data_IF_972123293674
#
_entry.id   IF_972123293674
#
_cell.length_a   1.000
_cell.length_b   1.000
_cell.length_c   1.000
_cell.angle_alpha   90.00
_cell.angle_beta   90.00
_cell.angle_gamma   90.00
#
_symmetry.space_group_name_H-M   'P 1'
#
loop_
_entity.id
_entity.type
_entity.pdbx_description
1 polymer ?
#
# COMPACT_ATOMS: atom_id res chain seq x y z
N UNK A 1 3.54 7.23 1.48
CA UNK A 1 2.70 7.77 0.76
C UNK A 1 2.39 9.25 1.34
N UNK A 2 2.12 9.50 2.44
CA UNK A 2 1.90 11.14 2.81
C UNK A 2 3.00 11.65 2.34
N UNK A 3 4.38 11.11 2.90
CA UNK A 3 5.99 11.92 2.71
C UNK A 3 5.99 12.00 1.04
N UNK A 4 5.34 10.71 0.90
CA UNK A 4 5.53 11.48 -1.24
C UNK A 4 4.89 12.65 -1.55
N UNK A 5 3.57 12.34 -1.12
CA UNK A 5 2.30 13.79 -1.84
C UNK A 5 3.18 14.80 -0.94
N UNK A 6 4.24 15.05 0.12
CA UNK A 6 4.81 16.10 0.43
C UNK A 6 5.44 16.72 -0.22
N UNK A 7 6.64 15.41 -0.81
CA UNK A 7 7.90 15.72 -1.56
C UNK A 7 7.31 15.94 -3.16
N UNK A 8 6.33 15.59 -3.54
CA UNK A 8 6.28 16.14 -4.68
C UNK A 8 5.21 17.44 -4.69
N UNK A 9 5.03 17.92 -3.73
CA UNK A 9 4.44 19.51 -3.15
C UNK A 9 2.58 19.37 -3.77
N UNK A 10 2.59 17.96 -3.38
CA UNK A 10 1.07 17.53 -3.22
C UNK A 10 0.37 18.18 -2.46
N UNK A 11 1.00 19.08 -1.26
CA UNK A 11 0.30 19.09 0.07
C UNK A 11 -0.96 20.33 0.18
N UNK A 12 -0.88 21.58 -0.88
CA UNK A 12 -1.58 22.15 -0.46
C UNK A 12 -2.91 22.38 -1.15
N UNK A 13 -2.82 20.99 -2.57
CA UNK A 13 -3.94 20.73 -3.10
C UNK A 13 -4.42 19.52 -2.57
N UNK A 14 -4.14 18.85 -1.63
CA UNK A 14 -4.38 17.92 -0.93
C UNK A 14 -5.47 18.58 0.53
N UNK A 15 -5.04 19.44 0.90
CA UNK A 15 -5.76 20.19 1.79
C UNK A 15 -6.97 21.02 1.57
N UNK A 16 -6.65 21.50 0.62
CA UNK A 16 -7.82 22.26 -0.18
C UNK A 16 -9.10 21.66 -1.23
N UNK A 17 -8.74 21.14 -1.75
CA UNK A 17 -9.52 19.97 -2.61
C UNK A 17 -9.73 18.81 -2.22
N UNK A 18 -10.74 18.38 -1.94
CA UNK A 18 -11.88 17.15 -1.52
C UNK A 18 -11.64 15.97 -2.69
N UNK A 19 -11.50 16.37 -3.84
CA UNK A 19 -11.60 15.48 -5.14
C UNK A 19 -10.00 14.56 -4.96
N UNK A 20 -9.24 16.02 -4.41
CA UNK A 20 -7.65 15.50 -5.16
C UNK A 20 -7.15 15.00 -3.60
N UNK A 21 -7.84 14.96 -2.76
CA UNK A 21 -7.68 14.39 -1.53
C UNK A 21 -8.38 12.91 -1.77
N UNK A 22 -9.14 12.64 -2.33
CA UNK A 22 -9.82 11.38 -2.43
C UNK A 22 -8.90 10.98 -3.69
N UNK A 23 -8.35 11.08 -4.60
CA UNK A 23 -7.45 10.75 -5.47
C UNK A 23 -6.31 10.28 -4.71
N UNK A 24 -5.47 11.04 -4.25
CA UNK A 24 -4.64 10.77 -3.38
C UNK A 24 -4.10 9.58 -2.43
N UNK A 25 -5.67 9.75 -1.85
CA UNK A 25 -5.68 8.68 -0.72
C UNK A 25 -6.23 7.24 -1.20
N UNK A 26 -6.36 7.10 -2.75
CA UNK A 26 -7.34 6.00 -3.18
C UNK A 26 -6.49 4.24 -2.84
N UNK A 27 -4.85 5.05 -3.29
CA UNK A 27 -3.75 3.58 -3.61
C UNK A 27 -4.26 3.08 -1.60
N UNK A 28 -4.06 4.01 -0.48
CA UNK A 28 -4.42 3.34 0.57
C UNK A 28 -5.86 2.67 0.82
N UNK A 29 -6.89 2.80 -0.16
CA UNK A 29 -8.33 1.86 -0.16
C UNK A 29 -8.20 0.53 -0.58
N UNK A 30 -7.15 0.52 -2.09
CA UNK A 30 -6.76 -0.33 -2.88
C UNK A 30 -5.95 -1.71 -1.86
N UNK A 31 -5.86 -1.44 -0.49
CA UNK A 31 -5.52 -2.34 0.51
C UNK A 31 -6.55 -3.08 0.88
N UNK A 32 -7.92 -2.70 0.84
CA UNK A 32 -9.40 -3.21 0.43
C UNK A 32 -10.12 -4.28 -0.17
N UNK A 33 -9.40 -3.73 -1.60
CA UNK A 33 -10.12 -4.24 -2.36
C UNK A 33 -9.48 -6.13 -2.97
N UNK A 34 -10.17 -6.81 -3.17
CA UNK A 34 -9.84 -8.01 -3.86
C UNK A 34 -8.25 -7.90 -4.91
N UNK A 35 -7.30 -8.78 -4.35
CA UNK A 35 -6.07 -8.48 -4.99
C UNK A 35 -6.25 -8.55 -6.64
N UNK A 36 -6.90 -9.73 -7.23
CA UNK A 36 -7.42 -9.48 -8.65
C UNK A 36 -7.81 -8.12 -9.31
N UNK A 37 -8.73 -7.24 -8.80
CA UNK A 37 -9.44 -6.13 -9.04
C UNK A 37 -8.23 -4.50 -8.58
N UNK A 38 -7.14 -4.62 -7.78
CA UNK A 38 -6.38 -3.59 -7.45
C UNK A 38 -5.97 -2.97 -9.00
N UNK A 39 -5.47 -3.71 -9.71
CA UNK A 39 -4.83 -2.91 -11.06
C UNK A 39 -5.59 -2.66 -11.65
N UNK A 40 -6.35 -3.06 -11.86
CA UNK A 40 -7.64 -2.36 -13.16
C UNK A 40 -8.55 -1.57 -12.09
N UNK A 41 -8.81 -1.62 -10.79
CA UNK A 41 -9.52 -0.47 -10.22
C UNK A 41 -8.16 0.71 -9.59
N UNK A 42 -7.06 0.75 -9.98
CA UNK A 42 -5.76 1.75 -9.73
C UNK A 42 -6.21 2.61 -11.19
N UNK A 43 -6.14 1.51 -12.74
CA UNK A 43 -6.32 2.25 -13.74
C UNK A 43 -7.57 2.64 -14.15
N UNK A 44 -8.70 2.38 -13.77
CA UNK A 44 -9.79 3.27 -13.90
C UNK A 44 -9.93 4.59 -13.44
N UNK A 45 -9.06 4.64 -12.10
CA UNK A 45 -8.93 6.16 -11.77
C UNK A 45 -8.08 6.98 -12.07
N UNK A 46 -6.47 6.21 -12.63
CA UNK A 46 -5.72 7.33 -13.33
C UNK A 46 -6.46 7.29 -14.82
N UNK A 47 -7.47 7.04 -15.49
CA UNK A 47 -8.02 7.21 -16.76
C UNK A 47 -9.26 9.14 -16.28
N UNK A 48 -9.98 8.87 -14.87
CA UNK A 48 -10.26 9.43 -14.50
C UNK A 48 -10.31 10.99 -13.99
N UNK A 49 -8.54 11.05 -13.79
CA UNK A 49 -7.80 12.36 -13.27
C UNK A 49 -8.14 13.06 -14.39
N UNK A 50 -8.42 14.41 -13.80
CA UNK A 50 -9.10 15.76 -14.61
C UNK A 50 -7.39 16.15 -15.09
N UNK A 51 -7.74 16.70 -16.19
CA UNK A 51 -6.53 17.30 -17.10
C UNK A 51 -6.24 18.81 -16.35
N UNK A 52 -5.77 18.84 -15.23
CA UNK A 52 -5.18 20.33 -14.50
C UNK A 52 -3.81 20.30 -14.35
N UNK A 53 -3.45 21.65 -13.84
CA UNK A 53 -1.95 21.65 -13.82
C UNK A 53 -1.72 21.20 -12.58
N UNK A 54 -2.31 20.08 -11.90
CA UNK A 54 -1.58 19.30 -10.49
C UNK A 54 -1.93 17.98 -11.09
N UNK A 55 -2.11 17.55 -12.71
CA UNK A 55 -1.97 16.36 -12.94
C UNK A 55 -0.34 15.78 -13.54
N UNK A 56 0.68 16.27 -13.83
CA UNK A 56 1.79 16.31 -13.75
C UNK A 56 2.01 15.51 -12.43
N UNK A 57 1.91 16.24 -11.22
CA UNK A 57 2.31 16.02 -10.09
C UNK A 57 1.70 14.81 -9.40
N UNK A 58 0.19 14.56 -9.83
CA UNK A 58 -0.66 13.61 -9.11
C UNK A 58 0.06 12.02 -10.43
N UNK A 59 0.77 12.53 -11.27
CA UNK A 59 1.02 11.22 -12.21
C UNK A 59 2.59 10.83 -11.93
N UNK A 60 3.00 12.17 -11.06
CA UNK A 60 4.82 11.43 -10.51
C UNK A 60 4.15 10.56 -9.49
N UNK A 61 3.18 10.90 -8.48
CA UNK A 61 3.10 10.35 -7.67
C UNK A 61 2.69 8.80 -7.77
N UNK A 62 1.75 8.87 -8.67
CA UNK A 62 1.37 7.58 -9.14
C UNK A 62 2.33 6.63 -9.57
N UNK A 63 3.23 7.09 -10.24
CA UNK A 63 4.49 6.13 -11.10
C UNK A 63 4.88 6.20 -10.24
N UNK A 64 5.43 6.84 -8.49
CA UNK A 64 6.10 5.83 -7.82
C UNK A 64 5.24 5.15 -6.95
N UNK A 65 3.89 4.69 -6.72
CA UNK A 65 2.89 4.17 -6.56
C UNK A 65 3.02 2.93 -7.26
N UNK A 66 3.01 2.80 -8.58
CA UNK A 66 2.96 1.82 -8.87
C UNK A 66 4.24 0.92 -9.34
N UNK A 67 5.51 1.77 -9.40
CA UNK A 67 6.74 1.01 -9.37
C UNK A 67 7.10 0.48 -7.85
N UNK A 68 6.53 0.90 -6.74
CA UNK A 68 6.44 0.47 -5.33
C UNK A 68 5.87 -0.93 -5.55
N UNK A 69 4.58 -0.53 -5.75
CA UNK A 69 3.34 -1.75 -4.70
C UNK A 69 2.37 -2.58 -6.14
N UNK A 70 3.01 -1.70 -7.46
CA UNK A 70 1.68 -2.64 -8.28
C UNK A 70 2.84 -2.86 -9.33
N UNK A 71 4.32 -2.71 -9.70
CA UNK A 71 4.80 -3.08 -10.67
C UNK A 71 4.11 -1.78 -11.85
N UNK A 72 5.71 -1.35 -12.87
CA UNK A 72 4.74 -1.15 -14.17
C UNK A 72 4.91 -1.88 -15.19
N UNK A 73 3.89 -1.03 -16.23
CA UNK A 73 4.72 -1.47 -17.65
C UNK A 73 5.25 -0.70 -18.57
N UNK A 74 6.66 -0.30 -19.14
CA UNK A 74 7.26 0.68 -19.58
C UNK A 74 7.45 0.41 -20.70
N UNK A 75 7.62 1.07 -22.37
CA UNK A 75 8.22 0.78 -23.19
C UNK A 75 9.42 0.54 -23.21
N UNK A 76 10.23 -0.29 -23.48
CA UNK A 76 11.53 -0.13 -23.67
C UNK A 76 11.92 -0.97 -25.17
N UNK A 77 13.53 -0.53 -25.24
CA UNK A 77 14.04 -0.96 -26.60
C UNK A 77 14.29 -2.36 -26.90
N UNK A 78 13.90 -3.17 -27.57
CA UNK A 78 14.12 -4.26 -27.90
C UNK A 78 15.03 -4.80 -27.93
N UNK A 79 16.30 -3.81 -28.36
CA UNK A 79 17.79 -3.89 -28.32
C UNK A 79 18.28 -2.49 -28.19
N UNK A 80 20.13 -2.10 -28.08
CA UNK A 80 20.94 -1.27 -27.88
C UNK A 80 20.76 -0.39 -29.33
N UNK A 81 20.25 -1.35 -30.34
CA UNK A 81 20.10 -0.53 -31.75
C UNK A 81 19.61 0.70 -32.04
N UNK A 82 19.92 1.58 -32.84
CA UNK A 82 19.45 2.97 -32.96
C UNK A 82 17.78 2.85 -33.48
N UNK A 83 17.45 2.05 -34.15
CA UNK A 83 16.28 1.72 -34.93
C UNK A 83 15.19 0.18 -33.80
N UNK A 84 15.91 0.21 -32.89
CA UNK A 84 14.99 -1.39 -32.22
C UNK A 84 13.13 -0.51 -31.58
N UNK A 85 12.76 -1.61 -32.11
CA UNK A 85 10.99 -1.93 -31.98
C UNK A 85 11.27 -1.43 -30.42
N UNK A 86 10.39 -0.37 -29.96
CA UNK A 86 9.70 -0.66 -28.47
C UNK A 86 8.76 -1.92 -28.23
N UNK A 87 8.99 -1.95 -27.28
CA UNK A 87 8.31 -3.40 -26.85
C UNK A 87 7.97 -3.13 -24.76
N UNK A 88 6.42 -3.69 -24.89
CA UNK A 88 6.07 -3.17 -23.55
C UNK A 88 7.02 -4.51 -22.54
N UNK A 89 7.36 -4.07 -21.67
CA UNK A 89 8.45 -4.64 -20.47
C UNK A 89 7.20 -4.83 -19.16
N UNK A 90 6.86 -5.50 -18.53
CA UNK A 90 6.68 -5.54 -17.57
C UNK A 90 7.52 -5.60 -16.14
N UNK A 91 7.50 -4.57 -15.34
CA UNK A 91 8.74 -4.58 -14.27
C UNK A 91 7.68 -5.03 -13.32
N UNK A 92 8.66 -5.67 -11.88
CA UNK A 92 7.83 -6.31 -11.14
C UNK A 92 7.95 -5.18 -10.00
N UNK A 93 6.78 -4.87 -9.05
CA UNK A 93 6.88 -4.17 -7.97
C UNK A 93 7.98 -4.23 -7.26
N UNK A 94 8.52 -3.55 -6.23
CA UNK A 94 9.31 -3.28 -5.06
C UNK A 94 8.68 -4.45 -3.96
N UNK A 95 6.99 -4.16 -3.88
CA UNK A 95 6.70 -4.82 -2.42
C UNK A 95 5.34 -5.45 -3.31
N UNK A 96 4.61 -6.96 -3.50
CA UNK A 96 4.07 -7.67 -3.84
C UNK A 96 2.90 -7.23 -3.35
N UNK A 97 1.86 -7.43 -4.34
CA UNK A 97 0.06 -6.95 -3.87
C UNK A 97 -0.12 -7.84 -2.52
N UNK A 98 0.05 -9.35 -2.58
CA UNK A 98 -0.03 -10.29 -1.40
C UNK A 98 0.40 -9.33 -0.06
N UNK A 99 1.21 -8.65 0.06
CA UNK A 99 1.92 -8.28 1.51
C UNK A 99 1.73 -7.36 1.94
N UNK A 100 0.60 -6.48 1.28
CA UNK A 100 0.00 -5.52 1.88
C UNK A 100 -1.39 -5.31 1.40
N UNK A 101 -2.27 -6.48 0.52
CA UNK A 101 -3.36 -6.33 0.75
C UNK A 101 -3.94 -6.78 2.01
N UNK A 102 -5.27 -6.30 2.70
CA UNK A 102 -6.12 -6.48 3.88
C UNK A 102 -7.04 -6.94 3.33
N UNK A 103 -7.74 -7.17 2.37
CA UNK A 103 -9.32 -7.42 1.93
C UNK A 103 -9.30 -9.13 2.57
N UNK A 104 -8.38 -10.17 2.11
CA UNK A 104 -8.59 -11.42 2.92
C UNK A 104 -8.76 -11.51 4.53
N UNK A 105 -8.08 -10.76 5.13
CA UNK A 105 -8.10 -10.13 6.78
C UNK A 105 -9.02 -9.77 7.28
N UNK A 106 -9.97 -8.58 6.23
CA UNK A 106 -10.72 -8.09 6.91
C UNK A 106 -11.82 -8.82 6.69
N UNK A 107 -12.15 -9.27 5.32
CA UNK A 107 -13.23 -10.52 5.15
C UNK A 107 -13.39 -11.68 6.38
N UNK A 108 -12.10 -12.52 6.60
CA UNK A 108 -12.03 -13.25 7.89
C UNK A 108 -11.94 -12.86 9.19
N UNK A 109 -11.52 -11.58 9.20
CA UNK A 109 -11.60 -11.30 10.60
C UNK A 109 -10.34 -11.15 11.45
N UNK A 110 -8.81 -11.48 10.67
CA UNK A 110 -8.15 -11.93 11.41
C UNK A 110 -7.80 -10.92 12.13
N UNK A 111 -7.53 -11.02 13.20
CA UNK A 111 -6.53 -9.87 14.18
C UNK A 111 -5.46 -9.07 13.69
N UNK A 112 -5.17 -7.63 13.97
CA UNK A 112 -3.82 -7.21 13.26
C UNK A 112 -3.11 -7.19 13.94
N UNK A 113 -3.50 -7.29 15.30
CA UNK A 113 -2.14 -7.53 16.29
C UNK A 113 -2.51 -8.85 17.34
N UNK A 114 -1.43 -9.22 18.47
CA UNK A 114 -1.39 -9.78 19.33
C UNK A 114 -1.80 -9.37 20.48
N UNK A 115 -2.84 -8.78 20.76
CA UNK A 115 -3.77 -8.06 21.44
C UNK A 115 -4.10 -9.08 22.20
N UNK A 116 -4.42 -9.74 21.80
CA UNK A 116 -5.42 -10.86 22.80
C UNK A 116 -4.05 -11.88 23.61
N UNK A 117 -2.97 -12.02 22.55
CA UNK A 117 -1.76 -12.81 23.25
C UNK A 117 -0.72 -11.67 24.47
N UNK A 118 -1.40 -10.44 23.98
CA UNK A 118 -0.66 -9.22 24.92
C UNK A 118 -1.60 -9.59 26.19
N UNK A 119 -2.81 -9.84 26.05
CA UNK A 119 -3.56 -9.78 26.87
C UNK A 119 -3.53 -10.48 28.03
N UNK A 120 -3.66 -11.63 27.17
CA UNK A 120 -3.02 -13.03 27.86
C UNK A 120 -1.42 -12.95 28.76
N UNK A 121 -0.84 -12.62 28.78
CA UNK A 121 0.84 -12.49 28.75
C UNK A 121 0.28 -11.40 30.14
N UNK A 122 -0.32 -10.43 29.93
CA UNK A 122 -0.43 -8.55 30.89
C UNK A 122 -1.13 -9.74 32.23
N UNK A 123 -2.53 -10.05 31.68
CA UNK A 123 -3.31 -11.11 32.35
C UNK A 123 -2.38 -11.95 33.59
N UNK A 124 -1.36 -13.01 32.75
CA UNK A 124 -1.06 -14.12 33.63
C UNK A 124 -0.01 -13.35 34.03
N UNK A 125 0.76 -12.83 33.80
CA UNK A 125 2.40 -11.90 34.39
C UNK A 125 1.43 -11.18 35.45
N UNK A 126 0.01 -10.72 36.33
CA UNK A 126 -0.56 -10.19 36.95
C UNK A 126 -0.93 -11.00 37.75
N UNK A 127 -1.29 -12.30 37.10
CA UNK A 127 -1.80 -13.60 38.42
C UNK A 127 0.09 -14.09 39.11
N UNK A 128 0.80 -13.80 38.90
CA UNK A 128 1.54 -14.14 38.62
C UNK A 128 2.41 -13.16 39.50
N UNK A 129 2.72 -13.24 41.49
CA UNK A 129 3.70 -12.63 42.07
C UNK A 129 4.76 -12.73 41.27
N UNK A 130 6.00 -11.26 41.60
CA UNK A 130 6.70 -10.78 40.95
C UNK A 130 8.29 -11.91 41.58
N UNK A 131 8.64 -12.66 40.82
CA UNK A 131 9.28 -14.03 40.49
C UNK A 131 8.47 -15.10 41.54
N UNK A 132 7.55 -15.81 40.65
CA UNK A 132 7.32 -17.13 41.20
C UNK A 132 8.23 -18.52 40.43
N UNK A 133 8.26 -19.20 41.82
CA UNK A 133 9.57 -20.21 41.54
C UNK A 133 8.76 -21.57 40.68
N UNK A 134 8.79 -21.66 39.68
CA UNK A 134 8.60 -22.92 39.08
C UNK A 134 8.01 -24.05 39.32
N UNK A 135 8.44 -24.30 40.90
CA UNK A 135 7.47 -24.94 41.43
C UNK A 135 6.11 -25.16 41.86
N UNK A 136 5.22 -23.28 42.28
CA UNK A 136 3.79 -23.43 41.98
C UNK A 136 3.35 -23.67 40.62
N UNK A 137 3.72 -23.80 39.70
CA UNK A 137 3.28 -24.05 38.18
C UNK A 137 2.88 -25.37 38.24
N UNK A 138 3.72 -25.95 38.84
CA UNK A 138 3.73 -27.45 38.05
C UNK A 138 2.53 -28.56 38.89
N UNK A 139 2.22 -27.79 40.28
CA UNK A 139 1.21 -28.56 40.91
C UNK A 139 -0.27 -28.47 40.22
#
# INVERSE_FOLDING_TARGET
>A
MWRHIQNVGLTNIYRNSSIHRFILKFPLVLALSPEKDVESSFQKIKEKIADDDSKSKIDEFFTYFEDTYLGSTKLVKSSNRRNARMVEQRTEPMFEIKLWNLHRRVQECIPRTNNFVEAWHNSFSNMLKSHPLVYKLVD
#
